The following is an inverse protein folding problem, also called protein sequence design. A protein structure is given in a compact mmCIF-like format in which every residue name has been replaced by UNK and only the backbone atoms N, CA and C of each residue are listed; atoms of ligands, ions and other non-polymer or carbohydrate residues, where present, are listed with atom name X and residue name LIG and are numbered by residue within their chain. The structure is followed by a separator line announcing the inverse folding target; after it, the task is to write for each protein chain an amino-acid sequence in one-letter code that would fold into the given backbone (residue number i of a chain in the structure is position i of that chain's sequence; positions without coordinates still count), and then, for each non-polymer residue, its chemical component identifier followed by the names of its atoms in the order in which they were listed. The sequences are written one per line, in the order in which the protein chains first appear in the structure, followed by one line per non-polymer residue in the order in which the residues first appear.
data_IF_338290198356
#
_entry.id   IF_338290198356
#
_cell.length_a   1.000
_cell.length_b   1.000
_cell.length_c   1.000
_cell.angle_alpha   90.00
_cell.angle_beta   90.00
_cell.angle_gamma   90.00
#
_symmetry.space_group_name_H-M   'P 1'
#
loop_
_entity.id
_entity.type
_entity.pdbx_description
1 polymer ?
#
# COMPACT_ATOMS: atom_id res chain seq x y z
N UNK A 1 16.16 28.51 -5.30
CA UNK A 1 14.92 28.35 -4.81
C UNK A 1 14.59 27.39 -3.39
N UNK A 2 14.22 28.50 -2.44
CA UNK A 2 14.00 27.85 -1.46
C UNK A 2 12.51 27.67 -0.92
N UNK A 3 12.42 26.18 -0.95
CA UNK A 3 11.00 26.00 -0.39
C UNK A 3 10.49 26.13 0.38
N UNK A 4 9.09 26.67 0.44
CA UNK A 4 8.90 27.32 1.70
C UNK A 4 7.68 25.88 2.13
N UNK A 5 8.80 25.24 3.00
CA UNK A 5 8.03 23.77 3.80
C UNK A 5 7.10 24.23 4.44
N UNK A 6 5.62 24.65 4.50
CA UNK A 6 4.86 24.94 5.92
C UNK A 6 4.29 24.02 6.08
N UNK A 7 4.20 24.18 7.66
CA UNK A 7 3.76 23.15 8.72
C UNK A 7 2.91 22.23 8.43
N UNK A 8 1.98 22.88 7.85
CA UNK A 8 0.97 21.55 6.67
C UNK A 8 2.14 20.43 5.92
N UNK A 9 2.89 20.63 5.66
CA UNK A 9 3.36 19.48 4.86
C UNK A 9 3.95 18.69 5.65
N UNK A 10 4.58 19.32 6.55
CA UNK A 10 5.24 18.26 7.43
C UNK A 10 4.00 17.57 8.35
N UNK A 11 3.01 17.70 8.92
CA UNK A 11 1.64 17.06 9.28
C UNK A 11 1.36 16.21 8.49
N UNK A 12 1.31 16.71 6.99
CA UNK A 12 1.26 15.47 5.93
C UNK A 12 2.03 14.44 5.63
N UNK A 13 3.54 14.43 5.58
CA UNK A 13 4.19 13.61 6.16
C UNK A 13 4.69 12.55 6.98
N UNK A 14 4.18 13.33 8.23
CA UNK A 14 3.76 12.80 9.77
C UNK A 14 2.53 11.34 9.15
N UNK A 15 1.77 12.06 8.81
CA UNK A 15 0.54 11.60 8.54
C UNK A 15 0.97 10.36 7.57
N UNK A 16 1.10 10.32 6.44
CA UNK A 16 1.77 9.34 5.44
C UNK A 16 2.63 8.51 6.00
N UNK A 17 3.80 8.70 6.80
CA UNK A 17 4.59 7.76 7.76
C UNK A 17 3.66 6.92 8.74
N UNK A 18 2.55 6.95 9.14
CA UNK A 18 1.62 6.88 10.26
C UNK A 18 1.15 5.69 9.40
N UNK A 19 0.13 6.06 8.20
CA UNK A 19 -0.07 5.18 7.50
C UNK A 19 0.49 4.10 7.17
N UNK A 20 1.76 4.40 6.64
CA UNK A 20 3.20 3.61 5.97
C UNK A 20 3.18 1.98 7.18
N UNK A 21 3.19 2.96 8.66
CA UNK A 21 3.41 1.57 9.95
C UNK A 21 2.51 0.91 9.84
N UNK A 22 0.91 1.74 10.15
CA UNK A 22 -0.54 0.97 10.42
C UNK A 22 -0.86 0.29 9.21
N UNK A 23 -0.63 0.44 7.94
CA UNK A 23 -0.86 -0.10 6.94
C UNK A 23 -0.12 -1.51 6.70
N UNK A 24 0.68 -1.48 6.75
CA UNK A 24 1.80 -2.91 7.10
C UNK A 24 1.41 -3.62 8.16
N UNK A 25 1.05 -3.28 9.27
CA UNK A 25 0.29 -4.43 10.42
C UNK A 25 -1.40 -4.45 10.09
N UNK A 26 -2.20 -3.72 9.76
CA UNK A 26 -3.16 -3.92 9.21
C UNK A 26 -3.00 -5.03 7.79
N UNK A 27 -2.17 -5.12 7.26
CA UNK A 27 -2.02 -6.32 6.02
C UNK A 27 -1.92 -7.25 6.99
N UNK A 28 -0.91 -7.34 7.92
CA UNK A 28 -0.75 -8.88 8.31
C UNK A 28 -2.04 -9.55 9.29
N UNK A 29 -2.84 -8.30 10.20
CA UNK A 29 -3.48 -8.24 10.91
C UNK A 29 -5.47 -8.96 10.43
N UNK A 30 -5.34 -8.35 9.60
CA UNK A 30 -6.84 -8.75 9.19
C UNK A 30 -6.67 -9.54 8.59
N UNK A 31 -6.10 -10.71 7.54
CA UNK A 31 -5.88 -11.57 7.33
C UNK A 31 -6.03 -12.62 8.39
N UNK A 32 -5.33 -12.52 9.34
CA UNK A 32 -4.55 -13.05 10.33
C UNK A 32 -5.74 -13.15 11.52
N UNK A 33 -6.58 -12.22 11.59
CA UNK A 33 -7.95 -12.66 12.23
C UNK A 33 -8.92 -12.82 11.58
N UNK A 34 -9.25 -12.49 10.38
CA UNK A 34 -9.61 -13.53 9.27
C UNK A 34 -9.45 -15.11 9.42
N UNK A 35 -8.17 -15.69 9.19
CA UNK A 35 -8.19 -17.09 9.14
C UNK A 35 -8.45 -17.57 11.06
N UNK A 36 -8.08 -16.67 11.77
CA UNK A 36 -8.93 -17.13 13.28
C UNK A 36 -10.01 -17.52 13.67
N UNK A 37 -10.88 -16.66 12.40
CA UNK A 37 -12.76 -16.94 12.90
C UNK A 37 -13.05 -17.88 11.85
N UNK A 38 -12.59 -18.02 10.40
CA UNK A 38 -12.89 -18.58 9.61
C UNK A 38 -12.52 -20.13 8.75
N UNK A 39 -11.13 -19.94 9.69
CA UNK A 39 -10.21 -21.31 9.53
C UNK A 39 -10.14 -21.13 7.74
N UNK A 40 -8.82 -22.58 7.68
CA UNK A 40 -8.52 -22.68 6.57
C UNK A 40 -9.70 -22.72 5.17
N UNK A 41 -10.96 -22.93 5.06
CA UNK A 41 -11.37 -22.78 3.86
C UNK A 41 -11.49 -21.40 3.09
N UNK A 42 -10.46 -20.20 4.01
CA UNK A 42 -10.63 -18.75 3.47
C UNK A 42 -9.47 -18.61 2.91
N UNK A 43 -8.35 -19.51 2.53
CA UNK A 43 -6.95 -19.41 2.70
C UNK A 43 -6.42 -19.23 0.86
N UNK A 44 -7.97 -19.48 0.19
CA UNK A 44 -7.72 -18.90 -1.17
C UNK A 44 -8.04 -17.32 -1.30
N UNK A 45 -9.33 -17.04 -0.43
CA UNK A 45 -9.99 -15.77 -0.35
C UNK A 45 -9.24 -14.67 -0.05
N UNK A 46 -7.93 -15.03 1.13
CA UNK A 46 -6.68 -14.60 1.64
C UNK A 46 -6.10 -13.66 0.88
N UNK A 47 -5.63 -14.43 -0.55
CA UNK A 47 -5.28 -13.99 -1.84
C UNK A 47 -6.06 -12.42 -2.48
N UNK A 48 -7.02 -13.21 -2.64
CA UNK A 48 -7.63 -11.57 -3.45
C UNK A 48 -8.36 -10.50 -2.10
N UNK A 49 -8.49 -10.38 -1.08
CA UNK A 49 -8.34 -9.74 0.16
C UNK A 49 -6.97 -8.95 0.24
N UNK A 50 -5.32 -10.04 0.13
CA UNK A 50 -4.54 -8.79 -0.13
C UNK A 50 -3.99 -7.90 -1.03
N UNK A 51 -4.59 -8.59 -2.55
CA UNK A 51 -5.01 -7.51 -3.77
C UNK A 51 -5.97 -6.49 -3.53
N UNK A 52 -7.12 -6.59 -2.78
CA UNK A 52 -7.76 -5.69 -2.49
C UNK A 52 -7.56 -4.42 -1.08
N UNK A 53 -6.77 -4.81 -0.31
CA UNK A 53 -6.52 -3.86 0.42
C UNK A 53 -4.99 -3.71 0.00
N UNK A 54 -4.13 -3.93 -0.82
CA UNK A 54 -3.41 -3.39 -1.24
C UNK A 54 -3.55 -2.15 -2.34
N UNK A 55 -4.58 -2.68 -3.42
CA UNK A 55 -5.08 -1.54 -4.05
C UNK A 55 -5.57 -0.29 -3.19
N UNK A 56 -6.43 -0.47 -2.12
CA UNK A 56 -7.39 0.40 -1.46
C UNK A 56 -6.19 0.93 -0.44
N UNK A 57 -4.93 0.88 -0.32
CA UNK A 57 -3.35 1.27 0.62
C UNK A 57 -3.02 2.40 -0.57
N UNK A 58 -2.83 2.16 -1.79
CA UNK A 58 -2.49 2.47 -2.90
C UNK A 58 -3.19 4.16 -3.14
N UNK A 59 -4.38 3.66 -3.41
CA UNK A 59 -5.18 4.94 -3.86
C UNK A 59 -5.47 5.75 -2.70
N UNK A 60 -5.23 5.19 -1.41
CA UNK A 60 -5.20 6.23 -0.33
C UNK A 60 -3.84 7.33 -0.05
N UNK A 61 -2.95 6.22 -0.19
CA UNK A 61 -1.13 6.79 -0.01
C UNK A 61 -1.28 7.84 -1.37
N UNK A 62 -1.72 8.02 -2.23
CA UNK A 62 -1.96 8.77 -3.42
C UNK A 62 -2.72 9.92 -3.07
N UNK A 63 -3.75 9.68 -2.72
CA UNK A 63 -4.75 10.67 -2.19
C UNK A 63 -3.94 11.92 -0.88
N UNK A 64 -3.43 10.80 -0.08
CA UNK A 64 -2.54 11.61 0.81
C UNK A 64 -1.52 12.34 0.31
N UNK A 65 -0.66 11.94 -0.89
CA UNK A 65 0.83 12.67 -1.28
C UNK A 65 -0.37 13.83 -1.85
N UNK A 66 -1.36 13.83 -2.97
CA UNK A 66 -1.58 14.81 -3.95
C UNK A 66 -1.62 15.92 -2.73
N UNK A 67 -2.11 16.23 -1.32
CA UNK A 67 -2.48 16.91 -0.81
C UNK A 67 -1.04 17.83 -0.26
N UNK A 68 0.11 17.39 -0.50
CA UNK A 68 1.10 18.04 -0.41
C UNK A 68 1.01 19.43 -1.43
N UNK A 69 1.42 20.36 -0.70
CA UNK A 69 1.50 21.94 -1.41
C UNK A 69 2.33 21.97 -2.86
N UNK A 70 3.27 21.32 -2.72
CA UNK A 70 4.61 21.36 -4.55
C UNK A 70 4.85 20.49 -4.98
N UNK A 71 4.94 19.72 -6.41
CA UNK A 71 4.93 18.74 -6.87
C UNK A 71 6.59 18.53 -6.85
N UNK A 72 7.16 19.26 -6.50
CA UNK A 72 8.93 18.51 -6.02
C UNK A 72 8.51 17.99 -4.96
N UNK A 73 7.73 18.20 -3.84
CA UNK A 73 7.63 17.57 -1.98
C UNK A 73 6.65 16.32 -2.74
N UNK A 74 5.95 16.16 -3.63
CA UNK A 74 5.25 15.05 -3.83
C UNK A 74 6.14 14.38 -4.52
N UNK A 75 6.53 14.69 -5.72
CA UNK A 75 8.13 13.39 -5.92
C UNK A 75 8.99 12.91 -4.81
N UNK A 76 9.62 13.99 -4.26
CA UNK A 76 10.39 13.66 -2.78
C UNK A 76 10.05 12.47 -2.00
N UNK A 77 8.92 12.95 -1.24
CA UNK A 77 7.84 11.96 -0.46
C UNK A 77 7.97 10.64 -1.48
N UNK A 78 7.05 10.91 -2.57
CA UNK A 78 6.69 9.05 -3.62
C UNK A 78 8.10 8.50 -4.12
N UNK A 79 8.96 8.94 -3.96
CA UNK A 79 10.60 8.49 -4.81
C UNK A 79 11.50 8.08 -3.45
N UNK A 80 11.16 8.49 -2.16
CA UNK A 80 11.77 8.57 -1.10
C UNK A 80 12.10 7.27 -0.46
N UNK A 81 12.96 6.87 0.27
CA UNK A 81 13.21 5.34 0.57
C UNK A 81 12.41 5.56 1.78
N UNK A 82 12.10 6.54 2.73
CA UNK A 82 11.85 6.70 4.13
C UNK A 82 9.86 6.60 4.25
N UNK A 83 9.50 6.77 3.06
CA UNK A 83 7.91 6.73 3.24
C UNK A 83 6.93 6.28 2.26
N UNK A 84 7.95 5.00 1.53
CA UNK A 84 7.51 4.50 0.13
C UNK A 84 7.69 2.67 0.44
N UNK A 85 8.14 2.16 1.25
CA UNK A 85 8.53 1.23 1.81
C UNK A 85 7.19 -0.46 1.22
N UNK A 86 6.12 0.03 2.10
CA UNK A 86 4.76 -0.74 2.26
C UNK A 86 4.39 -0.24 1.17
N UNK A 87 4.25 0.89 0.12
CA UNK A 87 3.69 1.08 -0.74
C UNK A 87 4.53 0.47 -1.77
N UNK A 88 6.05 0.24 -2.44
CA UNK A 88 6.73 -0.45 -2.84
C UNK A 88 6.25 -2.32 -3.08
N UNK A 89 5.83 -2.10 -2.32
CA UNK A 89 5.37 -3.92 -0.88
C UNK A 89 3.83 -3.91 -2.07
N UNK A 90 3.11 -2.96 -1.88
CA UNK A 90 2.22 -3.37 -2.12
C UNK A 90 1.65 -3.45 -4.07
N UNK A 91 2.78 -2.70 -4.40
CA UNK A 91 3.29 -2.70 -6.08
C UNK A 91 3.46 -4.04 -6.37
N UNK A 92 4.53 -4.50 -5.42
CA UNK A 92 5.51 -6.18 -5.76
C UNK A 92 4.32 -7.32 -5.87
N UNK A 93 3.40 -6.79 -4.57
CA UNK A 93 2.39 -7.85 -4.58
C UNK A 93 1.22 -8.30 -5.59
N UNK A 94 1.12 -6.88 -6.38
CA UNK A 94 -0.24 -7.03 -7.06
C UNK A 94 0.49 -7.52 -8.07
N UNK A 95 1.34 -6.86 -9.13
CA UNK A 95 2.51 -7.34 -10.15
C UNK A 95 2.52 -8.48 -10.15
N UNK A 96 3.11 -9.15 -8.61
CA UNK A 96 3.56 -10.76 -8.69
C UNK A 96 1.94 -11.62 -8.53
N UNK A 97 1.02 -11.33 -8.21
CA UNK A 97 -0.26 -12.07 -8.16
C UNK A 97 -0.49 -11.76 -9.02
N UNK A 98 -0.56 -10.60 -10.24
CA UNK A 98 -1.02 -10.70 -11.79
C UNK A 98 -0.31 -11.62 -12.40
N UNK A 99 0.77 -12.25 -12.35
CA UNK A 99 1.69 -12.82 -13.02
C UNK A 99 1.45 -14.15 -12.51
N UNK A 100 1.20 -14.60 -11.46
CA UNK A 100 0.68 -16.30 -11.04
C UNK A 100 -0.79 -16.06 -11.16
N UNK A 101 -1.62 -15.00 -11.21
CA UNK A 101 -3.05 -15.37 -11.85
C UNK A 101 -2.73 -15.82 -13.34
N UNK A 102 -2.06 -14.47 -14.33
CA UNK A 102 -1.98 -15.11 -15.98
C UNK A 102 -1.65 -16.73 -16.09
N UNK A 103 -0.50 -16.63 -15.43
CA UNK A 103 0.54 -18.15 -15.86
C UNK A 103 -0.23 -19.17 -14.82
N UNK A 104 -1.61 -19.25 -14.16
CA UNK A 104 -2.09 -20.61 -14.17
C UNK A 104 -3.47 -20.64 -15.04
N UNK A 105 -4.01 -19.46 -15.56
CA UNK A 105 -4.41 -19.09 -16.73
C UNK A 105 -4.33 -19.63 -18.09
N UNK A 106 -2.99 -19.75 -18.37
CA UNK A 106 -2.57 -20.05 -19.01
C UNK A 106 -1.95 -21.65 -19.31
N UNK A 107 -1.93 -22.10 -17.98
CA UNK A 107 -1.64 -23.44 -17.91
C UNK A 107 -3.14 -24.12 -18.13
N UNK A 108 -3.89 -23.86 -17.17
CA UNK A 108 -5.30 -24.16 -16.90
C UNK A 108 -6.39 -24.38 -18.37
N UNK A 109 -5.88 -24.22 -18.97
CA UNK A 109 -5.89 -23.60 -20.74
C UNK A 109 -5.57 -24.52 -21.69
#
# INVERSE_FOLDING_TARGET
MTQIITEQDEIIKLKVAQFERIGSILFFLIPLVILLIVGKTFAFNTLYLWQGFSVLYLLVYRFQVSKLSTKQLQLSVRRGWGYNRFYRFCWGYLILSMIGLAGYHLISH
#
